data_IF_198312846444
#
_entry.id   IF_198312846444
#
_cell.length_a   1.000
_cell.length_b   1.000
_cell.length_c   1.000
_cell.angle_alpha   90.00
_cell.angle_beta   90.00
_cell.angle_gamma   90.00
#
_symmetry.space_group_name_H-M   'P 1'
#
loop_
_entity.id
_entity.type
_entity.pdbx_description
1 polymer ?
#
# COMPACT_ATOMS: atom_id res chain seq x y z
N UNK A 1 15.35 1.57 -15.60
CA UNK A 1 14.15 0.72 -15.50
C UNK A 1 12.77 1.46 -14.88
N UNK A 2 11.89 1.41 -15.26
CA UNK A 2 10.60 2.10 -14.73
C UNK A 2 10.96 1.40 -13.36
N UNK A 3 10.30 2.09 -12.09
CA UNK A 3 10.17 1.83 -10.76
C UNK A 3 9.10 0.97 -10.63
N UNK A 4 9.29 -0.33 -9.53
CA UNK A 4 8.17 -0.92 -9.44
C UNK A 4 7.91 -0.72 -7.44
N UNK A 5 5.99 -0.69 -7.94
CA UNK A 5 5.69 -0.55 -6.37
C UNK A 5 6.14 -1.47 -4.87
N UNK A 6 7.04 -2.39 -5.43
CA UNK A 6 7.63 -3.58 -4.57
C UNK A 6 8.52 -2.18 -4.20
N UNK A 7 9.30 -1.80 -4.38
CA UNK A 7 10.74 -1.08 -4.57
C UNK A 7 10.54 0.31 -3.21
N UNK A 8 9.36 0.32 -3.19
CA UNK A 8 9.49 1.54 -2.40
C UNK A 8 8.69 1.08 -0.89
N UNK A 9 8.38 -0.41 -0.40
CA UNK A 9 8.02 -0.99 0.37
C UNK A 9 8.85 -0.97 1.50
N UNK A 10 9.94 -1.50 1.47
CA UNK A 10 11.12 -1.37 2.45
C UNK A 10 11.42 -0.14 3.09
N UNK A 11 11.51 1.29 2.17
CA UNK A 11 11.55 2.56 2.51
C UNK A 11 9.98 2.79 3.30
N UNK A 12 9.68 3.15 2.92
CA UNK A 12 8.11 3.67 3.53
C UNK A 12 7.63 2.90 4.80
N UNK A 13 8.18 1.71 5.17
CA UNK A 13 7.72 1.08 6.29
C UNK A 13 8.38 1.36 6.90
N UNK A 14 10.11 1.57 6.66
CA UNK A 14 10.89 2.11 7.53
C UNK A 14 10.18 3.12 7.96
N UNK A 15 10.29 4.37 7.39
CA UNK A 15 10.08 5.58 7.39
C UNK A 15 8.78 5.51 8.17
N UNK A 16 8.05 4.87 8.34
CA UNK A 16 6.26 4.52 8.97
C UNK A 16 6.28 3.73 10.49
N UNK A 17 7.75 3.66 10.82
CA UNK A 17 8.05 2.49 11.96
C UNK A 17 7.47 1.01 11.61
N UNK A 18 7.32 0.57 10.82
CA UNK A 18 6.27 -0.72 10.73
C UNK A 18 6.98 -2.04 10.29
N UNK A 19 6.99 -2.85 10.85
CA UNK A 19 7.64 -4.25 11.28
C UNK A 19 7.59 -4.98 10.36
N UNK A 20 8.58 -6.09 10.19
CA UNK A 20 8.34 -7.26 9.07
C UNK A 20 6.83 -7.70 8.50
N UNK A 21 6.29 -7.94 9.29
CA UNK A 21 5.29 -8.43 9.31
C UNK A 21 3.73 -7.25 8.21
N UNK A 22 4.30 -6.41 8.34
CA UNK A 22 3.18 -5.30 7.41
C UNK A 22 3.69 -5.20 5.97
N UNK A 23 5.38 -5.25 6.42
CA UNK A 23 6.50 -5.23 4.64
C UNK A 23 6.03 -6.48 4.17
N UNK A 24 5.83 -7.77 4.31
CA UNK A 24 5.63 -8.74 4.12
C UNK A 24 4.48 -8.97 3.14
N UNK A 25 2.88 -8.41 4.13
CA UNK A 25 1.44 -8.26 3.28
C UNK A 25 1.77 -7.45 2.20
N UNK A 26 2.17 -6.37 2.95
CA UNK A 26 1.73 -4.90 1.08
C UNK A 26 3.04 -5.53 0.11
N UNK A 27 3.92 -6.33 0.19
CA UNK A 27 4.58 -7.13 -0.62
C UNK A 27 3.52 -8.14 -1.41
N UNK A 28 2.91 -8.82 -0.31
CA UNK A 28 2.14 -9.89 -1.21
C UNK A 28 0.50 -9.17 -1.65
N UNK A 29 0.04 -8.65 -1.03
CA UNK A 29 -0.96 -7.65 -1.80
C UNK A 29 -0.51 -6.57 -3.16
N UNK A 30 0.46 -6.14 -2.95
CA UNK A 30 1.22 -5.92 -4.79
C UNK A 30 1.73 -7.01 -5.63
N UNK A 31 2.07 -8.46 -4.81
CA UNK A 31 1.76 -9.69 -5.66
C UNK A 31 0.62 -9.78 -6.23
N UNK A 32 -0.63 -10.07 -5.28
CA UNK A 32 -2.18 -10.01 -5.99
C UNK A 32 -2.05 -9.33 -7.01
N UNK A 33 -1.83 -7.85 -6.76
CA UNK A 33 -3.02 -6.46 -7.44
C UNK A 33 -2.06 -6.82 -8.87
N UNK A 34 -0.31 -6.90 -9.05
CA UNK A 34 0.09 -7.53 -10.52
C UNK A 34 -0.32 -8.19 -11.04
N UNK A 35 -0.76 -9.19 -10.81
CA UNK A 35 -1.32 -10.59 -11.12
C UNK A 35 -3.07 -10.46 -12.07
N UNK A 36 -3.98 -9.31 -10.70
CA UNK A 36 -4.77 -9.20 -11.61
C UNK A 36 -4.65 -7.62 -12.56
N UNK A 37 -3.50 -7.53 -12.78
CA UNK A 37 -3.12 -5.80 -13.65
C UNK A 37 -4.04 -4.70 -13.02
N UNK A 38 -4.31 -4.43 -11.35
CA UNK A 38 -4.83 -3.93 -11.09
C UNK A 38 -3.35 -2.61 -10.80
N UNK A 39 -2.36 -2.70 -11.19
CA UNK A 39 -0.89 -1.93 -10.85
C UNK A 39 -0.57 -0.76 -12.27
N UNK A 40 -1.01 -1.63 -13.43
CA UNK A 40 -1.18 -0.50 -14.66
C UNK A 40 -1.47 0.61 -14.95
N UNK A 41 -0.58 1.39 -15.61
CA UNK A 41 -1.00 3.02 -15.56
C UNK A 41 -1.00 3.54 -14.38
N UNK A 42 -1.01 3.50 -13.18
CA UNK A 42 -0.81 3.65 -12.46
C UNK A 42 0.12 4.36 -11.56
N UNK A 43 0.62 5.25 -10.91
CA UNK A 43 1.68 5.68 -9.80
C UNK A 43 2.12 4.86 -9.31
N UNK A 44 3.34 4.24 -9.49
CA UNK A 44 4.25 3.00 -8.51
C UNK A 44 3.74 3.42 -6.73
N UNK A 45 4.19 5.17 -6.33
CA UNK A 45 4.38 5.22 -4.72
C UNK A 45 3.13 5.12 -4.52
N UNK A 46 1.78 5.59 -5.38
CA UNK A 46 0.55 5.61 -4.64
C UNK A 46 0.03 3.89 -4.40
N UNK A 47 0.08 3.24 -5.41
CA UNK A 47 -0.04 1.91 -5.46
C UNK A 47 0.58 1.51 -3.89
N UNK A 48 2.07 1.52 -3.89
CA UNK A 48 2.79 1.38 -2.68
C UNK A 48 2.22 1.82 -1.35
N UNK A 49 1.90 2.79 -1.09
CA UNK A 49 1.45 3.44 -0.33
C UNK A 49 -0.22 3.14 0.40
N UNK A 50 -0.76 2.86 -1.05
CA UNK A 50 -1.97 1.75 -0.89
C UNK A 50 -2.16 0.62 0.49
N UNK A 51 -1.02 -0.41 -0.40
CA UNK A 51 -0.34 -1.48 -0.09
C UNK A 51 -0.40 -1.91 1.12
N UNK A 52 0.55 -0.55 1.86
CA UNK A 52 1.41 -0.67 2.89
C UNK A 52 -0.05 0.08 4.04
N UNK A 53 -0.74 0.90 3.68
CA UNK A 53 -2.13 1.18 4.06
C UNK A 53 -2.96 0.30 4.72
N UNK A 54 -3.25 -0.79 3.48
CA UNK A 54 -4.08 -1.91 4.08
C UNK A 54 -3.59 -2.86 4.98
N UNK A 55 -1.95 -3.17 4.77
CA UNK A 55 -1.14 -4.05 5.43
C UNK A 55 -0.94 -3.64 6.91
N UNK A 56 -1.26 -2.00 7.21
CA UNK A 56 -1.20 -1.54 8.68
C UNK A 56 -2.69 -2.18 9.47
N UNK A 57 -3.23 -1.61 8.88
CA UNK A 57 -4.71 -2.13 8.94
C UNK A 57 -4.78 -3.85 9.82
N UNK A 58 -4.70 -4.80 8.60
CA UNK A 58 -4.54 -6.23 8.81
C UNK A 58 -3.52 -6.81 9.68
N UNK A 59 -2.60 -5.90 9.80
CA UNK A 59 -1.38 -6.61 11.03
C UNK A 59 -1.36 -5.74 12.41
N UNK A 60 -2.66 -4.69 12.77
CA UNK A 60 -2.95 -4.23 14.04
C UNK A 60 -1.78 -3.38 14.04
N UNK A 61 -0.87 -2.76 13.27
CA UNK A 61 -0.07 -1.80 13.29
C UNK A 61 -0.65 -0.54 12.60
N UNK A 62 -1.90 -0.40 12.62
CA UNK A 62 -2.32 1.06 11.60
C UNK A 62 -1.57 2.48 11.29
N UNK A 63 -1.38 2.35 10.76
CA UNK A 63 -1.21 3.84 10.03
C UNK A 63 -2.72 4.84 9.74
N UNK A 64 -2.31 6.25 9.64
CA UNK A 64 -3.58 6.92 8.97
C UNK A 64 -3.16 7.28 7.72
N UNK A 65 -4.17 7.39 6.72
CA UNK A 65 -3.89 7.95 5.48
C UNK A 65 -2.80 9.33 5.73
N UNK A 66 -2.84 10.02 6.38
CA UNK A 66 -2.34 10.90 5.98
C UNK A 66 -0.54 10.62 6.43
N UNK A 67 -0.21 9.51 7.61
CA UNK A 67 0.79 9.34 7.76
C UNK A 67 1.48 8.92 6.41
N UNK A 68 0.78 7.96 6.03
CA UNK A 68 1.08 7.40 4.73
C UNK A 68 1.52 8.28 3.54
N UNK A 69 0.44 9.02 3.31
CA UNK A 69 0.48 9.96 2.67
C UNK A 69 1.95 10.94 2.66
N UNK A 70 2.52 11.20 3.42
CA UNK A 70 3.48 11.96 3.86
C UNK A 70 5.01 11.51 3.55
N UNK A 71 5.00 10.27 3.67
CA UNK A 71 5.70 9.30 3.67
C UNK A 71 6.03 8.68 1.94
N UNK A 72 4.94 8.91 1.48
CA UNK A 72 5.14 8.67 0.14
C UNK A 72 4.99 9.38 -1.00
N UNK A 73 4.84 10.19 -0.69
CA UNK A 73 4.91 12.33 -1.29
C UNK A 73 3.64 11.75 -2.03
N UNK A 74 2.18 11.58 -1.43
CA UNK A 74 1.13 11.52 -2.16
C UNK A 74 -0.02 11.92 -1.61
N UNK A 75 -1.07 12.40 -2.09
CA UNK A 75 -1.99 12.80 -1.38
C UNK A 75 -2.56 12.30 -0.72
N UNK A 76 -3.52 11.77 0.51
CA UNK A 76 -4.78 11.22 0.93
C UNK A 76 -5.89 10.71 0.21
N UNK A 77 -5.70 11.55 -0.48
CA UNK A 77 -6.87 10.88 -1.97
C UNK A 77 -6.32 10.25 -2.75
N UNK A 78 -5.39 10.50 -3.24
CA UNK A 78 -4.55 9.20 -3.97
C UNK A 78 -5.06 7.67 -3.14
N UNK A 79 -4.26 7.60 -1.86
CA UNK A 79 -4.42 6.37 -1.10
C UNK A 79 -5.83 5.79 -1.02
N UNK A 80 -7.18 6.80 -0.44
CA UNK A 80 -7.87 6.38 -0.15
C UNK A 80 -8.44 6.03 -1.67
N UNK A 81 -8.30 6.38 -2.67
CA UNK A 81 -9.21 6.10 -4.25
C UNK A 81 -8.25 4.46 -4.47
N UNK A 82 -6.93 4.11 -4.03
CA UNK A 82 -5.97 3.13 -4.12
C UNK A 82 -6.50 1.71 -3.27
N UNK A 83 -6.49 2.38 -1.95
CA UNK A 83 -7.02 1.35 -1.31
C UNK A 83 -8.21 1.14 -1.31
N UNK A 84 -9.66 1.67 -1.59
CA UNK A 84 -10.37 0.98 -1.84
C UNK A 84 -10.62 0.16 -3.01
N UNK A 85 -10.06 0.56 -4.25
CA UNK A 85 -9.94 -0.25 -4.99
C UNK A 85 -9.25 -1.73 -5.07
N UNK A 86 -7.82 -1.35 -4.48
CA UNK A 86 -7.28 -2.94 -4.35
C UNK A 86 -8.14 -3.37 -3.16
N UNK A 87 -8.80 -3.15 -2.18
CA UNK A 87 -9.64 -4.06 -1.60
C UNK A 87 -10.61 -4.93 -1.54
N UNK A 88 -11.30 -3.96 -2.63
CA UNK A 88 -12.48 -4.42 -3.46
C UNK A 88 -12.13 -5.51 -4.60
N UNK A 89 -11.17 -5.27 -5.23
CA UNK A 89 -11.07 -5.86 -6.18
C UNK A 89 -9.99 -7.20 -5.88
N UNK A 90 -9.38 -7.53 -4.47
CA UNK A 90 -8.82 -8.15 -3.77
C UNK A 90 -9.50 -9.06 -2.76
N UNK A 91 -10.63 -8.74 -2.57
CA UNK A 91 -11.73 -9.18 -1.67
C UNK A 91 -10.99 -8.93 -0.18
N UNK A 92 -10.58 -8.26 -0.12
CA UNK A 92 -9.77 -7.88 1.16
C UNK A 92 -10.72 -6.98 1.96
N UNK A 93 -10.82 -7.80 3.17
CA UNK A 93 -12.03 -7.08 4.35
C UNK A 93 -11.29 -6.22 5.44
N UNK A 94 -11.33 -5.00 5.48
CA UNK A 94 -10.99 -4.41 6.16
C UNK A 94 -12.14 -3.67 7.16
N UNK A 95 -12.05 -3.72 8.23
CA UNK A 95 -12.19 -2.85 9.66
C UNK A 95 -11.86 -1.50 9.72
N UNK A 96 -12.31 -0.61 10.00
CA UNK A 96 -11.96 1.22 9.97
C UNK A 96 -12.51 1.15 11.41
#
# INVERSE_FOLDING_TARGET
MPTKPQDYIQRFCSELGLNGDVQSKATEILKDASEKELTSGRGPTGVAAAAIYISSILCNARRTQREVADVAGVTEVTIRNRYKELTEKLGIEIQL
#
